data_IF_159626005994
#
_entry.id   IF_159626005994
#
_cell.length_a   1.000
_cell.length_b   1.000
_cell.length_c   1.000
_cell.angle_alpha   90.00
_cell.angle_beta   90.00
_cell.angle_gamma   90.00
#
_symmetry.space_group_name_H-M   'P 1'
#
loop_
_entity.id
_entity.type
_entity.pdbx_description
1 polymer ?
#
# COMPACT_ATOMS: atom_id res chain seq x y z
N UNK A 1 -2.11 -9.35 15.29
CA UNK A 1 -0.87 -8.93 15.72
C UNK A 1 -0.19 -8.03 15.25
N UNK A 2 0.49 -6.96 15.67
CA UNK A 2 0.60 -5.91 14.97
C UNK A 2 2.04 -5.79 14.87
N UNK A 3 2.55 -5.72 13.66
CA UNK A 3 3.99 -5.69 12.91
C UNK A 3 4.64 -3.85 12.23
N UNK A 4 5.47 -3.90 12.50
CA UNK A 4 6.86 -2.91 11.30
C UNK A 4 6.83 -3.39 10.21
N UNK A 5 6.52 -2.85 8.61
CA UNK A 5 6.89 -2.95 7.64
C UNK A 5 8.16 -4.42 7.57
N UNK A 6 9.22 -3.65 8.10
CA UNK A 6 10.54 -4.34 7.90
C UNK A 6 10.27 -5.93 8.21
N UNK A 7 9.71 -6.14 9.28
CA UNK A 7 9.36 -7.55 10.05
C UNK A 7 8.63 -8.23 9.17
N UNK A 8 7.77 -7.73 8.76
CA UNK A 8 6.34 -8.19 7.97
C UNK A 8 6.65 -8.42 6.27
N UNK A 9 7.77 -7.69 6.02
CA UNK A 9 8.18 -7.94 4.50
C UNK A 9 10.02 -8.60 4.28
N UNK A 10 10.25 -9.20 5.32
CA UNK A 10 11.41 -9.79 5.83
C UNK A 10 10.76 -11.17 5.53
N UNK A 11 9.91 -11.96 6.15
CA UNK A 11 8.78 -12.96 5.96
C UNK A 11 8.54 -13.42 4.08
N UNK A 12 8.04 -12.33 3.81
CA UNK A 12 7.55 -12.06 2.58
C UNK A 12 8.27 -12.42 1.62
N UNK A 13 9.61 -11.64 1.83
CA UNK A 13 10.41 -11.79 0.62
C UNK A 13 11.30 -13.50 1.06
N UNK A 14 11.48 -14.02 2.31
CA UNK A 14 12.25 -15.19 2.48
C UNK A 14 10.94 -16.22 1.83
N UNK A 15 9.87 -16.16 1.66
CA UNK A 15 8.96 -17.00 1.32
C UNK A 15 8.29 -16.66 0.47
N UNK A 16 8.77 -15.88 -0.93
CA UNK A 16 8.56 -15.35 -1.91
C UNK A 16 6.68 -15.12 -1.90
N UNK A 17 6.33 -14.57 -1.49
CA UNK A 17 4.86 -13.82 -1.86
C UNK A 17 5.02 -12.23 -1.25
N UNK A 18 4.06 -11.34 -1.86
CA UNK A 18 3.91 -9.85 -1.55
C UNK A 18 2.70 -9.93 -0.52
N UNK A 19 2.87 -8.97 0.42
CA UNK A 19 1.77 -8.39 1.51
C UNK A 19 1.38 -7.55 0.77
N UNK A 20 -0.09 -7.34 0.13
CA UNK A 20 -1.13 -6.20 -0.44
C UNK A 20 -1.21 -5.32 0.77
N UNK A 21 -0.94 -3.94 -0.02
CA UNK A 21 -1.46 -2.62 1.35
C UNK A 21 -2.92 -2.60 0.44
N UNK A 22 -3.42 -2.49 1.14
CA UNK A 22 -5.38 -1.61 1.35
C UNK A 22 -5.35 -0.12 1.75
N UNK A 23 -5.88 0.73 1.06
CA UNK A 23 -6.15 1.83 1.33
C UNK A 23 -7.66 1.53 1.83
N UNK A 24 -7.79 2.12 3.29
CA UNK A 24 -8.92 2.11 4.59
C UNK A 24 -9.50 3.17 4.12
N UNK A 25 -9.96 3.67 3.41
CA UNK A 25 -10.90 5.29 3.47
C UNK A 25 -12.14 4.95 4.22
N UNK A 26 -12.36 4.25 4.79
CA UNK A 26 -13.63 4.00 5.69
C UNK A 26 -13.82 2.84 6.77
N UNK A 27 -15.25 2.91 7.68
CA UNK A 27 -15.26 2.35 8.34
C UNK A 27 -15.54 0.49 7.97
N UNK A 28 -16.35 0.49 6.87
CA UNK A 28 -16.86 -0.30 6.38
C UNK A 28 -15.54 -0.99 5.82
N UNK A 29 -14.76 -0.75 5.23
CA UNK A 29 -13.82 -1.05 4.03
C UNK A 29 -12.84 -1.91 4.61
N UNK A 30 -12.31 -1.08 6.18
CA UNK A 30 -11.51 -1.51 6.97
C UNK A 30 -12.03 -3.13 7.58
N UNK A 31 -13.67 -2.77 8.21
CA UNK A 31 -13.81 -4.30 8.65
C UNK A 31 -14.18 -4.83 7.68
N UNK A 32 -14.68 -4.88 6.49
CA UNK A 32 -14.53 -6.05 5.00
C UNK A 32 -13.62 -6.77 5.03
N UNK A 33 -12.24 -5.94 5.02
CA UNK A 33 -10.65 -6.08 4.67
C UNK A 33 -10.04 -6.85 5.83
N UNK A 34 -10.18 -6.75 7.31
CA UNK A 34 -9.85 -7.16 8.12
C UNK A 34 -10.97 -8.55 8.14
N UNK A 35 -11.90 -8.89 8.51
CA UNK A 35 -12.92 -10.16 8.10
C UNK A 35 -12.01 -10.86 7.52
N UNK A 36 -11.72 -10.17 6.20
CA UNK A 36 -11.77 -11.32 4.54
C UNK A 36 -10.30 -11.70 4.79
N UNK A 37 -8.99 -11.15 5.67
CA UNK A 37 -7.92 -11.41 5.84
C UNK A 37 -7.51 -12.03 6.72
N UNK A 38 -8.56 -12.56 8.00
CA UNK A 38 -8.43 -12.75 9.15
C UNK A 38 -9.25 -14.33 8.08
N UNK A 39 -10.41 -14.61 7.80
CA UNK A 39 -10.93 -16.03 7.43
C UNK A 39 -9.94 -16.65 6.21
N UNK A 40 -9.20 -15.35 5.98
CA UNK A 40 -7.96 -16.02 5.04
C UNK A 40 -6.18 -16.61 5.40
N UNK A 41 -6.68 -16.22 7.12
CA UNK A 41 -5.25 -15.94 7.49
C UNK A 41 -4.10 -15.98 6.89
N UNK A 42 -4.60 -14.41 5.90
CA UNK A 42 -3.14 -13.46 5.56
C UNK A 42 -2.58 -12.52 6.08
N UNK A 43 -1.17 -12.30 5.95
CA UNK A 43 -0.83 -11.02 6.62
C UNK A 43 -0.93 -9.47 5.41
N UNK A 44 -1.25 -8.94 6.11
CA UNK A 44 -1.90 -7.64 5.50
C UNK A 44 -1.64 -6.23 6.05
N UNK A 45 -1.00 -5.58 4.99
CA UNK A 45 -1.23 -3.58 5.30
C UNK A 45 -2.20 -2.89 5.13
N UNK A 46 -2.22 -2.33 6.41
CA UNK A 46 -3.69 -1.02 6.46
C UNK A 46 -2.96 0.37 6.10
N UNK A 47 -2.86 0.94 4.77
CA UNK A 47 -2.47 1.92 4.44
C UNK A 47 -3.43 3.34 4.52
N UNK A 48 -3.09 4.56 4.93
CA UNK A 48 -3.83 5.74 4.99
C UNK A 48 -3.31 6.74 4.32
N UNK A 49 -3.95 7.64 3.45
CA UNK A 49 -3.23 8.57 2.68
C UNK A 49 -3.53 9.71 3.77
N UNK A 50 -3.14 10.76 3.51
CA UNK A 50 -2.82 12.20 4.38
C UNK A 50 -4.59 12.51 4.03
N UNK A 51 -4.96 12.85 2.80
CA UNK A 51 -6.38 12.64 2.53
C UNK A 51 -7.43 12.26 3.22
N UNK A 52 -7.40 10.98 3.27
CA UNK A 52 -8.50 10.07 3.99
C UNK A 52 -8.24 10.17 5.54
N UNK A 53 -7.18 10.35 6.09
CA UNK A 53 -7.24 10.82 7.62
C UNK A 53 -7.68 12.50 8.04
N UNK A 54 -7.37 13.10 6.83
CA UNK A 54 -8.09 14.50 7.43
C UNK A 54 -9.57 14.39 7.09
N UNK A 55 -9.47 13.24 6.31
CA UNK A 55 -11.57 13.48 6.37
C UNK A 55 -12.33 12.63 7.32
N UNK A 56 -11.43 11.41 7.40
CA UNK A 56 -11.67 10.58 8.77
C UNK A 56 -11.47 11.03 10.21
N UNK A 57 -10.39 11.65 10.64
CA UNK A 57 -9.75 12.17 11.65
C UNK A 57 -9.05 11.33 12.42
N UNK A 58 -8.33 11.57 13.54
CA UNK A 58 -7.41 11.01 13.98
C UNK A 58 -7.78 9.71 14.53
N UNK A 59 -9.42 10.12 15.45
CA UNK A 59 -10.09 8.63 16.03
C UNK A 59 -10.11 7.77 15.30
N UNK A 60 -10.05 7.69 13.71
CA UNK A 60 -10.36 6.35 13.07
C UNK A 60 -9.10 5.93 13.38
N UNK A 61 -7.72 5.79 13.23
CA UNK A 61 -6.38 5.44 13.47
C UNK A 61 -6.94 4.80 15.02
N UNK A 62 -7.38 4.89 15.89
CA UNK A 62 -7.39 3.79 16.98
C UNK A 62 -8.55 2.93 16.86
N UNK A 63 -9.58 3.35 16.29
CA UNK A 63 -9.94 1.71 15.73
C UNK A 63 -9.17 0.87 14.49
N UNK A 64 -8.73 1.55 13.87
CA UNK A 64 -7.57 0.47 13.18
C UNK A 64 -6.51 -0.41 14.04
N UNK A 65 -6.24 0.52 14.79
CA UNK A 65 -5.45 -0.36 15.89
C UNK A 65 -5.99 -1.04 17.11
N UNK A 66 -6.99 -0.83 16.97
CA UNK A 66 -8.22 -1.91 18.02
C UNK A 66 -7.61 -3.34 16.78
N UNK A 67 -8.51 -3.24 15.91
CA UNK A 67 -8.48 -4.48 15.22
C UNK A 67 -6.95 -4.87 14.50
N UNK A 68 -5.59 -4.19 14.62
CA UNK A 68 -5.07 -4.72 14.55
C UNK A 68 -4.12 -5.52 15.69
N UNK A 69 -3.94 -4.80 16.59
CA UNK A 69 -4.15 -5.13 17.94
C UNK A 69 -4.65 -6.92 18.37
N UNK A 70 -6.39 -6.43 18.28
CA UNK A 70 -6.67 -7.85 18.24
C UNK A 70 -6.44 -8.92 17.41
N UNK A 71 -6.69 -8.98 16.09
CA UNK A 71 -6.26 -9.57 15.16
C UNK A 71 -4.95 -10.71 15.05
N UNK A 72 -5.66 -11.73 14.75
CA UNK A 72 -4.42 -13.24 14.53
C UNK A 72 -3.64 -13.46 13.17
N UNK A 73 -3.64 -12.34 12.59
CA UNK A 73 -2.78 -12.23 11.20
C UNK A 73 -2.03 -11.12 11.83
N UNK A 74 -0.58 -11.19 10.76
CA UNK A 74 0.01 -9.81 11.10
C UNK A 74 -0.39 -8.89 10.21
N UNK A 75 -0.67 -7.27 11.10
CA UNK A 75 -0.64 -5.92 10.38
C UNK A 75 0.16 -5.56 10.65
N UNK A 76 0.23 -4.37 9.62
CA UNK A 76 0.95 -3.63 9.81
C UNK A 76 -0.06 -2.10 9.37
N UNK A 77 -0.11 -0.87 10.31
CA UNK A 77 -0.69 0.46 9.82
C UNK A 77 0.48 1.52 9.65
N UNK A 78 0.00 1.57 8.09
CA UNK A 78 0.87 2.66 7.22
C UNK A 78 0.39 3.87 6.39
N UNK A 79 1.58 5.11 6.83
CA UNK A 79 1.36 6.28 5.80
C UNK A 79 1.69 5.79 4.45
N UNK A 80 0.31 5.94 4.09
CA UNK A 80 1.11 5.82 1.99
C UNK A 80 1.10 7.45 1.65
N UNK A 81 1.89 8.01 1.17
CA UNK A 81 2.38 9.39 0.30
C UNK A 81 2.10 10.39 1.56
N UNK A 82 2.79 10.22 2.86
CA UNK A 82 2.99 11.43 3.32
C UNK A 82 3.92 11.99 2.91
N UNK A 83 3.84 13.54 2.89
CA UNK A 83 4.81 14.48 1.85
C UNK A 83 5.11 15.66 2.51
N UNK A 84 4.90 15.53 4.46
CA UNK A 84 5.81 16.67 5.08
C UNK A 84 6.08 15.94 6.46
N UNK A 85 6.89 16.47 7.42
CA UNK A 85 7.36 16.30 8.54
C UNK A 85 6.31 16.09 9.88
N UNK A 86 4.99 16.83 8.94
CA UNK A 86 3.82 16.86 10.28
C UNK A 86 2.66 15.64 9.72
N UNK A 87 2.80 15.15 8.68
CA UNK A 87 2.29 13.75 8.41
C UNK A 87 2.80 12.65 8.71
N UNK A 88 4.29 12.05 8.75
CA UNK A 88 4.88 11.21 9.53
C UNK A 88 5.37 11.54 10.82
N UNK A 89 5.04 12.72 11.57
CA UNK A 89 5.00 12.72 13.11
C UNK A 89 3.29 12.75 13.55
N UNK A 90 2.38 13.06 12.57
CA UNK A 90 0.96 12.99 12.89
C UNK A 90 0.70 10.98 12.81
N UNK A 91 1.51 10.63 12.20
CA UNK A 91 0.96 9.20 11.50
C UNK A 91 1.73 8.39 12.56
N UNK A 92 2.60 8.92 13.51
CA UNK A 92 3.98 7.96 14.22
C UNK A 92 3.31 8.27 15.48
N UNK A 93 2.63 9.60 16.14
CA UNK A 93 1.55 9.90 17.50
C UNK A 93 0.55 8.91 17.38
N UNK A 94 -0.43 8.51 16.55
CA UNK A 94 -1.21 8.13 16.44
C UNK A 94 -1.11 6.47 16.46
N UNK A 95 0.24 5.93 16.22
CA UNK A 95 0.55 4.52 16.60
C UNK A 95 0.52 3.52 15.76
N UNK A 96 1.01 4.54 13.94
CA UNK A 96 1.20 3.78 12.77
C UNK A 96 2.17 3.32 13.39
N UNK A 97 2.42 1.68 12.32
CA UNK A 97 3.81 1.00 12.47
C UNK A 97 4.82 1.47 11.66
N UNK A 98 4.61 1.94 10.46
CA UNK A 98 5.38 2.16 9.36
C UNK A 98 4.93 3.47 8.75
N UNK A 99 5.47 4.52 7.91
CA UNK A 99 5.25 5.19 7.03
C UNK A 99 5.92 5.51 6.19
N UNK A 100 5.46 6.46 5.05
CA UNK A 100 5.92 6.67 3.98
C UNK A 100 6.60 8.12 4.43
N UNK A 101 7.76 8.29 3.51
CA UNK A 101 8.20 9.76 2.78
C UNK A 101 8.29 9.89 1.60
N UNK A 102 7.69 10.44 0.94
CA UNK A 102 7.38 10.50 -0.87
C UNK A 102 7.61 12.06 -0.78
N UNK A 103 9.10 12.38 -1.30
CA UNK A 103 10.11 13.30 -1.81
C UNK A 103 10.42 13.07 -3.36
N UNK A 104 9.64 12.28 -3.98
CA UNK A 104 10.24 12.02 -4.82
C UNK A 104 9.78 12.98 -6.38
N UNK A 105 9.10 13.88 -5.67
CA UNK A 105 9.15 15.05 -6.81
C UNK A 105 10.57 16.21 -6.18
N UNK A 106 11.20 16.08 -5.21
CA UNK A 106 12.13 16.71 -4.96
C UNK A 106 13.77 16.32 -5.74
N UNK A 107 14.62 17.40 -5.65
CA UNK A 107 15.83 16.93 -6.13
C UNK A 107 16.60 15.45 -5.66
N UNK A 108 17.22 14.96 -6.05
CA UNK A 108 17.78 13.49 -5.57
C UNK A 108 18.38 13.63 -3.97
N UNK A 109 19.24 14.90 -4.40
CA UNK A 109 19.86 15.11 -2.90
C UNK A 109 19.12 15.88 -2.04
N UNK A 110 17.67 16.58 -2.20
CA UNK A 110 16.49 16.97 -1.04
C UNK A 110 16.32 15.91 -1.13
N UNK A 111 15.82 14.83 -1.73
CA UNK A 111 14.50 13.60 -1.20
C UNK A 111 15.90 13.00 -0.22
N UNK A 112 17.31 12.74 -0.46
CA UNK A 112 18.18 12.06 0.44
C UNK A 112 17.83 12.41 1.81
N UNK A 113 17.90 13.87 1.78
CA UNK A 113 18.05 14.56 2.87
C UNK A 113 16.94 14.81 3.81
N UNK A 114 15.75 14.98 3.06
CA UNK A 114 14.72 14.65 3.87
C UNK A 114 14.15 12.90 4.26
N UNK A 115 14.54 12.70 3.92
CA UNK A 115 14.17 11.00 3.76
C UNK A 115 15.16 10.49 5.34
N UNK A 116 16.30 10.87 5.23
CA UNK A 116 17.56 10.77 6.23
C UNK A 116 16.66 11.26 7.66
N UNK A 117 15.56 12.26 8.04
CA UNK A 117 15.45 12.77 8.73
C UNK A 117 13.82 12.20 9.30
N UNK A 118 13.33 11.54 8.27
CA UNK A 118 12.27 10.55 8.95
C UNK A 118 13.08 9.42 9.15
N UNK A 119 13.76 8.96 8.63
CA UNK A 119 14.58 7.78 9.48
C UNK A 119 14.58 7.87 10.75
N UNK A 120 15.75 8.91 10.69
CA UNK A 120 16.11 9.32 12.58
C UNK A 120 15.30 9.41 13.34
N UNK A 121 14.14 10.19 12.84
CA UNK A 121 12.94 10.22 13.61
C UNK A 121 12.07 8.90 14.03
N UNK A 122 11.65 8.33 12.77
CA UNK A 122 11.14 7.01 12.93
C UNK A 122 11.71 6.03 13.53
N UNK A 123 12.79 5.62 13.05
CA UNK A 123 14.20 4.00 14.17
C UNK A 123 13.87 4.48 15.24
N UNK A 124 13.93 5.72 16.07
CA UNK A 124 13.65 5.77 17.40
C UNK A 124 12.54 5.24 18.40
N UNK A 125 11.44 4.71 17.69
CA UNK A 125 10.41 4.37 17.82
C UNK A 125 9.77 3.25 17.42
N UNK A 126 10.71 2.37 16.54
CA UNK A 126 10.69 1.20 15.94
C UNK A 126 9.44 1.63 15.10
N UNK A 127 9.58 2.27 14.26
CA UNK A 127 8.99 2.61 13.10
C UNK A 127 9.92 2.54 11.51
N UNK A 128 8.54 1.63 10.81
CA UNK A 128 10.00 1.60 9.73
C UNK A 128 9.74 2.38 8.75
N UNK A 129 10.22 2.66 7.61
CA UNK A 129 10.22 4.07 6.58
C UNK A 129 10.27 3.19 5.12
N UNK A 130 9.29 3.91 4.42
CA UNK A 130 9.42 3.70 2.70
C UNK A 130 9.88 5.51 2.32
N UNK A 131 10.25 5.17 0.86
CA UNK A 131 10.37 6.24 0.61
C UNK A 131 10.25 5.84 -1.47
N UNK A 132 10.38 6.66 -2.10
CA UNK A 132 10.14 6.92 -3.11
C UNK A 132 11.21 7.18 -4.19
N UNK A 133 11.56 6.33 -5.43
CA UNK A 133 12.52 6.96 -6.39
C UNK A 133 12.14 7.13 -7.68
N UNK A 134 11.93 7.88 -8.32
CA UNK A 134 11.28 8.17 -9.86
C UNK A 134 9.86 8.47 -9.65
N UNK A 135 9.06 8.83 -10.30
CA UNK A 135 7.58 9.53 -10.51
C UNK A 135 6.88 7.88 -11.14
N UNK A 136 5.54 8.21 -10.53
CA UNK A 136 4.22 7.44 -11.13
C UNK A 136 3.25 7.98 -11.34
N UNK A 137 2.45 7.52 -12.83
CA UNK A 137 1.60 8.19 -13.59
C UNK A 137 0.39 8.80 -12.56
N UNK A 138 -0.24 9.83 -12.68
CA UNK A 138 -1.34 9.65 -12.55
C UNK A 138 -2.88 9.80 -13.52
N UNK A 139 -4.03 8.96 -13.28
CA UNK A 139 -5.11 8.56 -14.37
C UNK A 139 -6.62 9.21 -13.14
N UNK A 140 -6.32 10.56 -12.46
CA UNK A 140 -7.07 11.20 -11.71
C UNK A 140 -7.60 10.58 -10.40
N UNK A 141 -6.41 9.79 -9.86
CA UNK A 141 -6.36 9.55 -8.68
C UNK A 141 -5.76 10.73 -7.12
N UNK A 142 -6.77 10.72 -5.88
CA UNK A 142 -6.24 11.63 -5.33
C UNK A 142 -4.87 11.11 -4.57
N UNK A 143 -4.28 10.20 -4.73
CA UNK A 143 -3.44 9.03 -4.31
C UNK A 143 -1.89 9.69 -4.67
N UNK A 144 -1.74 11.20 -5.38
CA UNK A 144 -0.86 11.48 -6.23
C UNK A 144 -0.37 10.93 -7.26
N UNK A 145 0.67 11.24 -7.79
CA UNK A 145 1.75 11.34 -9.18
C UNK A 145 1.72 12.17 -9.71
N UNK A 146 2.36 12.26 -11.30
CA UNK A 146 2.63 13.59 -11.86
C UNK A 146 2.37 12.37 -13.63
N UNK A 147 2.24 14.08 -14.72
CA UNK A 147 1.94 13.63 -15.81
C UNK A 147 2.96 13.11 -16.92
N UNK A 148 3.80 13.00 -16.62
CA UNK A 148 5.21 12.24 -16.80
C UNK A 148 5.75 11.04 -15.54
N UNK A 149 6.48 9.98 -16.46
CA UNK A 149 6.92 9.11 -15.47
C UNK A 149 8.27 8.97 -15.78
N UNK A 150 9.19 9.33 -14.21
CA UNK A 150 10.66 9.04 -14.43
C UNK A 150 11.30 7.58 -14.11
N UNK A 151 11.05 7.04 -14.54
CA UNK A 151 12.07 5.48 -14.24
C UNK A 151 12.89 5.32 -13.21
N UNK A 152 12.99 4.45 -12.02
CA UNK A 152 13.77 4.53 -11.48
C UNK A 152 14.96 4.37 -11.69
N UNK A 153 16.32 4.81 -11.42
CA UNK A 153 17.44 4.42 -12.05
C UNK A 153 18.23 3.72 -10.97
N UNK A 154 18.58 2.50 -11.21
CA UNK A 154 19.45 1.51 -10.84
C UNK A 154 20.28 1.76 -10.14
N UNK A 155 21.26 2.68 -10.37
CA UNK A 155 22.73 3.27 -9.36
C UNK A 155 22.24 4.00 -8.62
N UNK A 156 21.33 4.89 -9.05
CA UNK A 156 20.54 6.14 -7.64
C UNK A 156 20.09 4.87 -6.59
N UNK A 157 18.94 4.20 -6.89
CA UNK A 157 18.32 3.27 -5.94
C UNK A 157 19.15 2.70 -4.74
N UNK A 158 20.52 2.25 -5.49
CA UNK A 158 21.73 1.39 -4.56
C UNK A 158 21.82 2.55 -3.75
N UNK A 159 22.61 3.50 -4.26
CA UNK A 159 23.34 4.76 -3.22
C UNK A 159 22.17 5.34 -2.28
N UNK A 160 20.71 5.73 -2.94
CA UNK A 160 19.75 5.99 -2.06
C UNK A 160 19.52 5.54 -1.02
N UNK A 161 19.29 4.12 -0.94
CA UNK A 161 19.23 2.90 0.24
C UNK A 161 20.44 3.18 0.89
N UNK A 162 21.54 3.08 0.55
CA UNK A 162 22.60 3.12 0.83
C UNK A 162 22.75 4.53 2.37
N UNK A 163 22.32 5.51 1.10
CA UNK A 163 22.54 6.84 2.13
C UNK A 163 21.53 7.11 3.31
N UNK A 164 19.68 6.61 2.90
CA UNK A 164 19.19 7.16 3.58
C UNK A 164 18.69 5.54 4.60
N UNK A 165 19.30 4.77 4.82
CA UNK A 165 18.76 3.81 5.60
C UNK A 165 16.86 3.45 5.78
N UNK A 166 16.39 3.78 4.50
CA UNK A 166 15.13 3.40 4.72
C UNK A 166 14.68 1.72 4.57
N UNK A 167 13.86 1.71 5.00
CA UNK A 167 13.45 -0.15 4.90
C UNK A 167 12.77 -0.90 3.54
N UNK A 168 12.41 -0.03 3.13
CA UNK A 168 11.14 -0.12 1.88
C UNK A 168 11.38 0.79 0.93
N UNK A 169 11.66 0.57 -0.37
CA UNK A 169 11.81 1.72 -1.80
C UNK A 169 10.50 1.12 -2.88
N UNK A 170 10.05 2.44 -2.89
CA UNK A 170 8.53 2.35 -3.88
C UNK A 170 9.96 2.61 -5.11
N UNK A 171 9.26 1.70 -6.34
CA UNK A 171 10.34 1.95 -7.32
C UNK A 171 9.17 2.62 -8.75
N UNK A 172 9.47 3.38 -9.36
CA UNK A 172 8.61 3.80 -10.95
C UNK A 172 9.36 2.90 -11.72
N UNK A 173 8.73 1.21 -12.03
CA UNK A 173 8.62 1.03 -13.31
C UNK A 173 7.64 0.74 -14.36
N UNK A 174 6.58 1.73 -14.59
CA UNK A 174 5.88 2.15 -15.59
C UNK A 174 4.38 2.38 -15.12
N UNK A 175 4.01 2.19 -13.53
CA UNK A 175 2.85 2.36 -13.29
C UNK A 175 2.04 3.79 -12.83
N UNK A 176 0.76 3.31 -12.50
CA UNK A 176 0.48 5.11 -12.46
C UNK A 176 -0.73 4.61 -11.55
N UNK A 177 -1.32 5.94 -11.01
CA UNK A 177 -2.84 5.96 -9.89
C UNK A 177 -4.04 6.10 -10.72
N UNK A 178 -4.57 5.36 -9.97
CA UNK A 178 -6.38 5.64 -10.37
C UNK A 178 -6.50 4.68 -11.86
N UNK A 179 -7.83 4.04 -12.43
CA UNK A 179 -8.39 3.36 -13.08
C UNK A 179 -7.98 3.46 -14.68
N UNK A 180 -7.13 2.96 -14.93
CA UNK A 180 -6.12 2.75 -16.44
C UNK A 180 -7.65 3.52 -17.40
N UNK A 181 -7.56 4.46 -18.78
CA UNK A 181 -8.53 4.63 -19.10
C UNK A 181 -8.70 3.65 -20.39
N UNK A 182 -10.16 3.34 -21.15
CA UNK A 182 -10.35 1.95 -21.98
C UNK A 182 -9.40 2.22 -23.10
N UNK A 183 -8.44 0.62 -23.41
CA UNK A 183 -8.00 0.60 -24.07
C UNK A 183 -6.07 0.97 -23.47
N UNK A 184 -5.86 1.66 -22.63
CA UNK A 184 -4.66 1.60 -22.26
C UNK A 184 -4.03 0.27 -21.82
N UNK A 185 -3.39 -0.70 -22.19
CA UNK A 185 -3.08 -1.41 -21.26
C UNK A 185 -1.43 -1.08 -20.21
N UNK A 186 -1.50 -0.75 -19.22
CA UNK A 186 -0.05 -0.65 -18.40
C UNK A 186 0.55 -1.94 -18.50
N UNK A 187 2.14 -2.00 -18.41
CA UNK A 187 2.88 -2.43 -18.90
C UNK A 187 4.13 -2.28 -17.70
N UNK A 188 4.52 -3.37 -16.86
CA UNK A 188 5.51 -3.16 -15.84
C UNK A 188 6.67 -3.20 -16.57
N UNK A 189 7.96 -2.50 -15.91
CA UNK A 189 9.15 -2.85 -17.04
C UNK A 189 9.91 -3.86 -15.99
N UNK A 190 10.01 -5.17 -16.48
CA UNK A 190 10.44 -6.30 -15.64
C UNK A 190 11.88 -6.19 -15.79
N UNK A 191 12.43 -6.14 -16.85
CA UNK A 191 13.51 -5.75 -16.71
C UNK A 191 14.46 -4.95 -15.80
N UNK A 192 13.72 -3.49 -15.92
CA UNK A 192 14.34 -2.67 -14.82
C UNK A 192 14.34 -3.21 -13.59
N UNK A 193 13.26 -3.48 -13.15
CA UNK A 193 12.67 -4.41 -11.84
C UNK A 193 13.80 -5.58 -11.53
N UNK A 194 14.23 -6.17 -12.68
CA UNK A 194 15.47 -7.69 -12.08
C UNK A 194 16.88 -6.57 -11.48
N UNK A 195 16.93 -5.40 -12.62
CA UNK A 195 18.19 -4.77 -12.77
C UNK A 195 18.03 -4.20 -11.26
N UNK A 196 17.36 -3.12 -10.84
CA UNK A 196 17.07 -2.63 -9.45
C UNK A 196 17.24 -3.88 -8.83
N UNK A 197 16.38 -4.97 -8.35
CA UNK A 197 16.69 -6.08 -7.32
C UNK A 197 17.94 -6.84 -7.59
N UNK A 198 18.34 -6.50 -8.12
CA UNK A 198 19.71 -7.12 -8.24
C UNK A 198 21.12 -6.40 -6.99
N UNK A 199 20.86 -5.04 -7.12
CA UNK A 199 21.11 -4.51 -6.42
C UNK A 199 20.61 -3.91 -4.86
N UNK A 200 19.21 -4.18 -4.54
CA UNK A 200 19.16 -3.95 -3.52
C UNK A 200 18.78 -4.88 -2.43
N UNK A 201 19.23 -4.69 -1.33
CA UNK A 201 19.41 -5.75 -0.07
C UNK A 201 17.57 -5.52 0.52
N UNK A 202 16.72 -4.92 0.55
CA UNK A 202 15.87 -4.47 0.72
C UNK A 202 14.55 -5.09 0.11
N UNK A 203 13.26 -5.49 0.45
CA UNK A 203 12.03 -5.25 -0.16
C UNK A 203 11.65 -3.83 -1.38
N UNK A 204 11.11 -4.51 -2.30
CA UNK A 204 10.20 -3.37 -3.21
C UNK A 204 9.34 -2.72 -2.99
N UNK A 205 8.26 -2.22 -3.20
CA UNK A 205 7.23 -1.70 -3.35
C UNK A 205 6.33 -1.63 -4.73
N UNK A 206 5.31 -1.83 -5.25
CA UNK A 206 4.86 -1.26 -6.23
C UNK A 206 3.58 -0.72 -5.95
N UNK A 207 4.07 0.90 -6.13
CA UNK A 207 2.74 1.56 -6.42
C UNK A 207 1.72 1.65 -7.32
N UNK A 208 0.73 2.09 -7.56
CA UNK A 208 -0.70 1.83 -8.84
C UNK A 208 -0.22 0.55 -8.81
N UNK A 209 -0.42 -0.42 -8.10
CA UNK A 209 -1.21 -1.86 -8.18
C UNK A 209 -2.16 -2.18 -9.22
N UNK A 210 -3.23 -1.44 -9.12
CA UNK A 210 -4.53 -1.57 -9.29
C UNK A 210 -4.68 -1.21 -10.90
N UNK A 211 -5.05 -2.43 -11.49
CA UNK A 211 -5.88 -2.46 -12.70
C UNK A 211 -4.27 -3.30 -13.59
N UNK A 212 -3.33 -3.32 -12.91
CA UNK A 212 -2.56 -3.84 -14.03
C UNK A 212 -2.68 -5.27 -14.41
N UNK A 213 -2.04 -5.73 -15.14
CA UNK A 213 -1.95 -7.62 -16.08
C UNK A 213 -1.63 -8.08 -15.06
N UNK A 214 -2.79 -9.31 -14.33
CA UNK A 214 -1.78 -10.28 -13.35
C UNK A 214 -0.96 -10.95 -13.57
N UNK A 215 -0.27 -11.71 -14.92
CA UNK A 215 0.87 -12.09 -15.10
C UNK A 215 1.74 -11.17 -14.22
N UNK A 216 1.85 -9.70 -14.33
CA UNK A 216 3.02 -9.18 -14.70
C UNK A 216 3.27 -8.62 -12.84
N UNK A 217 2.25 -8.60 -12.70
CA UNK A 217 1.77 -8.64 -10.98
C UNK A 217 2.24 -9.51 -10.22
N UNK A 218 2.23 -11.01 -10.99
CA UNK A 218 2.54 -12.72 -10.08
C UNK A 218 4.38 -12.53 -10.26
N UNK A 219 4.33 -12.06 -11.52
CA UNK A 219 6.23 -11.77 -11.88
C UNK A 219 6.74 -10.95 -11.24
N UNK A 220 6.61 -9.58 -11.39
CA UNK A 220 6.97 -8.60 -10.02
C UNK A 220 7.53 -9.07 -8.65
N UNK A 221 6.56 -9.89 -7.49
CA UNK A 221 6.71 -11.10 -6.47
C UNK A 221 7.73 -11.65 -6.65
N UNK A 222 8.63 -12.27 -7.55
CA UNK A 222 9.62 -13.41 -7.93
C UNK A 222 10.97 -12.52 -8.03
N UNK A 223 10.44 -11.10 -8.62
CA UNK A 223 11.49 -10.26 -8.75
C UNK A 223 11.84 -9.26 -7.19
N UNK A 224 11.53 -9.45 -6.44
CA UNK A 224 11.64 -8.46 -5.09
C UNK A 224 10.41 -7.71 -5.03
N UNK A 225 9.58 -7.65 -5.12
CA UNK A 225 8.43 -6.82 -4.78
C UNK A 225 7.42 -7.61 -3.72
N UNK A 226 7.77 -7.07 -2.87
CA UNK A 226 7.21 -7.39 -0.92
C UNK A 226 6.07 -6.38 -0.60
N UNK A 227 5.86 -5.69 -1.58
CA UNK A 227 4.40 -4.73 -1.16
C UNK A 227 3.61 -4.02 -2.38
N UNK A 228 2.49 -4.45 -2.49
CA UNK A 228 1.61 -3.62 -3.42
C UNK A 228 0.68 -3.01 -3.44
N UNK A 229 0.28 -1.75 -3.23
CA UNK A 229 -0.46 -0.77 -3.16
C UNK A 229 -1.51 -1.14 -3.93
N UNK A 230 -2.72 -0.66 -3.16
CA UNK A 230 -4.21 -1.57 -3.94
C UNK A 230 -5.64 -0.77 -3.08
N UNK A 231 -6.10 0.17 -4.27
CA UNK A 231 -6.81 1.15 -3.61
C UNK A 231 -8.19 1.13 -4.56
N UNK A 232 -7.50 1.58 -6.01
CA UNK A 232 -8.80 2.05 -6.86
C UNK A 232 -9.37 0.32 -7.25
N UNK A 233 -8.97 -0.51 -7.22
CA UNK A 233 -9.69 -2.08 -7.31
C UNK A 233 -10.68 -1.84 -6.35
N UNK A 234 -10.78 -1.33 -5.47
CA UNK A 234 -11.76 -1.86 -4.14
C UNK A 234 -12.73 -0.51 -4.29
N UNK A 235 -11.83 0.91 -3.98
CA UNK A 235 -13.18 1.75 -3.76
C UNK A 235 -14.25 1.82 -5.10
N UNK A 236 -13.77 0.96 -6.05
CA UNK A 236 -14.41 1.25 -7.17
C UNK A 236 -15.60 0.03 -7.16
N UNK A 237 -15.05 -0.98 -7.06
CA UNK A 237 -16.38 -2.05 -6.93
C UNK A 237 -17.29 -1.75 -5.42
N UNK A 238 -16.56 -1.15 -4.94
CA UNK A 238 -17.57 -0.94 -3.58
C UNK A 238 -18.67 0.35 -3.74
N UNK A 239 -18.01 1.37 -4.40
CA UNK A 239 -18.93 2.50 -4.70
C UNK A 239 -19.80 2.01 -5.99
N UNK A 240 -19.51 1.13 -6.92
CA UNK A 240 -20.82 1.19 -8.27
C UNK A 240 -21.55 0.16 -7.21
N UNK A 241 -21.04 -0.90 -6.68
CA UNK A 241 -22.59 -1.81 -5.64
C UNK A 241 -23.50 -1.06 -5.01
N UNK A 242 -22.77 0.25 -4.20
CA UNK A 242 -23.39 1.14 -3.39
C UNK A 242 -24.78 1.85 -4.56
N UNK A 243 -23.83 2.31 -5.32
CA UNK A 243 -25.04 2.98 -6.36
C UNK A 243 -26.15 1.95 -7.16
N UNK A 244 -25.55 1.29 -7.55
CA UNK A 244 -26.32 -0.10 -8.14
C UNK A 244 -27.54 -0.36 -6.98
N UNK A 245 -27.41 -0.45 -6.11
CA UNK A 245 -28.43 -0.90 -4.37
C UNK A 245 -29.07 -0.05 -4.55
N UNK A 246 -28.89 1.27 -4.65
CA UNK A 246 -29.05 2.96 -4.21
C UNK A 246 -30.47 2.87 -5.32
N UNK A 247 -30.05 2.07 -6.73
CA UNK A 247 -30.54 2.75 -7.95
C UNK A 247 -31.60 1.40 -7.94
N UNK A 248 -31.57 0.30 -7.15
CA UNK A 248 -33.06 -0.67 -6.99
C UNK A 248 -33.39 -0.37 -5.89
N UNK A 249 -33.06 -0.01 -4.99
CA UNK A 249 -33.70 0.39 -3.73
C UNK A 249 -33.96 1.47 -3.42
N UNK A 250 -34.46 2.60 -4.16
CA UNK A 250 -34.30 4.15 -3.54
C UNK A 250 -34.62 4.63 -2.78
N UNK A 251 -35.53 3.55 -1.33
CA UNK A 251 -35.93 4.03 -0.54
C UNK A 251 -35.38 3.50 1.01
N UNK A 252 -33.62 2.41 0.45
CA UNK A 252 -32.89 2.68 1.56
C UNK A 252 -32.08 3.53 1.91
N UNK A 253 -32.01 3.68 3.15
CA UNK A 253 -30.87 4.90 3.74
C UNK A 253 -30.31 4.48 4.71
N UNK A 254 -30.70 3.30 5.56
CA UNK A 254 -30.03 2.95 6.60
C UNK A 254 -28.53 1.77 6.10
N UNK A 255 -27.23 2.14 6.82
CA UNK A 255 -25.58 1.71 6.16
C UNK A 255 -25.80 0.28 6.35
N UNK A 256 -26.45 -0.57 6.96
CA UNK A 256 -26.70 -1.89 7.07
C UNK A 256 -27.90 -2.71 6.18
N UNK A 257 -28.33 -1.70 5.59
CA UNK A 257 -29.04 -1.95 4.32
C UNK A 257 -28.42 -1.71 2.97
N UNK A 258 -27.75 -1.02 2.97
CA UNK A 258 -26.97 -0.10 1.44
C UNK A 258 -25.78 -0.78 1.40
N UNK A 259 -24.87 -0.91 3.00
CA UNK A 259 -23.57 -1.45 2.19
C UNK A 259 -23.27 -2.82 2.36
N UNK A 260 -23.80 -4.23 2.91
CA UNK A 260 -23.57 -5.67 2.53
C UNK A 260 -23.23 -6.27 1.48
N UNK A 261 -24.21 -5.80 0.13
CA UNK A 261 -23.81 -6.32 -0.97
C UNK A 261 -22.03 -5.34 -1.55
N UNK A 262 -22.06 -4.45 -1.03
CA UNK A 262 -20.88 -3.68 -1.35
C UNK A 262 -19.83 -4.09 -0.48
N UNK A 263 -19.60 -4.69 0.50
CA UNK A 263 -18.97 -5.40 1.29
C UNK A 263 -18.58 -6.84 0.76
N UNK A 264 -19.82 -7.39 0.42
CA UNK A 264 -19.52 -8.74 -0.35
C UNK A 264 -18.69 -8.62 -1.47
N UNK A 265 -18.65 -7.73 -2.18
CA UNK A 265 -17.69 -7.91 -3.66
C UNK A 265 -16.41 -6.68 -3.07
N UNK A 266 -16.22 -6.12 -2.26
CA UNK A 266 -14.87 -5.38 -1.86
C UNK A 266 -14.01 -7.03 -1.56
N UNK A 267 -14.90 -7.55 -0.47
CA UNK A 267 -14.22 -9.37 -0.18
C UNK A 267 -13.86 -9.89 -1.40
N UNK A 268 -14.40 -10.28 -2.28
CA UNK A 268 -14.03 -10.65 -3.23
C UNK A 268 -13.03 -10.58 -4.06
N UNK A 269 -12.29 -8.95 -4.59
CA UNK A 269 -11.52 -8.71 -4.48
C UNK A 269 -10.31 -8.43 -3.63
N UNK A 270 -10.59 -8.50 -2.37
CA UNK A 270 -9.81 -8.86 -1.32
C UNK A 270 -9.29 -10.04 -1.97
N UNK A 271 -9.85 -11.19 -1.17
CA UNK A 271 -9.57 -12.50 -1.91
C UNK A 271 -8.70 -12.55 -3.06
N UNK A 272 -9.30 -12.10 -4.28
CA UNK A 272 -8.44 -12.58 -5.10
C UNK A 272 -6.95 -11.99 -5.35
N UNK A 273 -6.53 -10.76 -5.05
CA UNK A 273 -5.80 -10.44 -4.84
C UNK A 273 -4.96 -10.72 -3.54
N UNK A 274 -5.63 -11.15 -3.14
CA UNK A 274 -4.40 -12.29 -2.11
C UNK A 274 -4.06 -13.40 -2.70
N UNK A 275 -4.69 -14.02 -3.68
CA UNK A 275 -4.77 -15.03 -4.26
C UNK A 275 -3.78 -14.65 -5.49
N UNK A 276 -3.49 -13.96 -5.95
CA UNK A 276 -2.60 -13.18 -6.94
C UNK A 276 -1.03 -12.96 -6.24
N UNK A 277 -1.23 -12.31 -5.06
CA UNK A 277 0.24 -12.10 -4.44
C UNK A 277 0.74 -13.24 -3.87
N UNK A 278 0.12 -14.53 -3.31
CA UNK A 278 0.71 -15.71 -2.92
C UNK A 278 0.26 -15.61 -1.43
N UNK A 279 -0.28 -15.15 -0.74
CA UNK A 279 -0.41 -14.78 0.27
C UNK A 279 -1.23 -15.23 1.07
N UNK A 280 -2.20 -16.16 0.96
CA UNK A 280 -3.02 -16.86 1.70
C UNK A 280 -2.78 -18.39 2.17
N UNK A 281 -2.82 -18.13 3.64
CA UNK A 281 -2.30 -18.75 4.87
C UNK A 281 -0.89 -18.62 5.06
N UNK A 282 -0.64 -17.31 4.57
CA UNK A 282 0.89 -17.28 5.27
C UNK A 282 0.91 -16.53 6.28
N UNK A 283 0.03 -16.63 7.28
CA UNK A 283 0.07 -15.99 8.53
C UNK A 283 1.05 -16.85 9.41
N UNK A 284 0.51 -18.05 9.28
CA UNK A 284 1.18 -19.06 10.51
C UNK A 284 2.97 -19.12 10.03
N UNK A 285 3.20 -18.62 9.07
CA UNK A 285 4.75 -18.17 9.21
C UNK A 285 5.57 -16.66 9.78
N UNK A 286 4.32 -16.29 10.66
CA UNK A 286 4.85 -15.56 11.75
C UNK A 286 4.62 -16.10 13.27
N UNK A 287 5.57 -15.85 13.76
CA UNK A 287 5.71 -15.96 14.85
C UNK A 287 5.48 -14.98 16.19
#
# INVERSE_FOLDING_TARGET
MLYNMKDLLKVANEHKFAVPAFNISSFDMLKSIMEEVERLECPVILEIHPDEIEYLGNNFVSIVRAYALNSKVPVVIHLDHGSTLFDVTRAIRNGYTSVMIDASTQSFEDNISITKQIVELAHNVDVSVEAELGTIGNNGSTEGGTDEIIYTDPDQADYFVKETNIDTLAVAIGTSHGLYPKGKKPELNIELLKEINSRLSIPIVLHGGSGNPDEEVRESVLYGVGKVNLSSDLKSVFFEQVRQTLIDNKNMYEPNEVYPEANKKLKKVVEYKMNLLNTIGKAKLYK
#
